data_IF_228223781017
#
_entry.id   IF_228223781017
#
_cell.length_a   1.000
_cell.length_b   1.000
_cell.length_c   1.000
_cell.angle_alpha   90.00
_cell.angle_beta   90.00
_cell.angle_gamma   90.00
#
_symmetry.space_group_name_H-M   'P 1'
#
loop_
_entity.id
_entity.type
_entity.pdbx_description
1 polymer ?
#
# COMPACT_ATOMS: atom_id res chain seq x y z
N UNK A 1 -9.81 -12.72 -3.57
CA UNK A 1 -8.62 -12.22 -3.19
C UNK A 1 -8.74 -10.62 -4.16
N UNK A 2 -8.53 -10.99 -5.44
CA UNK A 2 -9.17 -9.88 -6.49
C UNK A 2 -9.65 -8.65 -6.77
N UNK A 3 -11.33 -9.28 -5.64
CA UNK A 3 -12.15 -7.87 -5.36
C UNK A 3 -11.69 -7.31 -4.66
N UNK A 4 -10.84 -7.56 -3.79
CA UNK A 4 -10.79 -6.59 -2.47
C UNK A 4 -9.47 -5.80 -2.73
N UNK A 5 -9.11 -5.63 -4.72
CA UNK A 5 -8.30 -4.76 -5.05
C UNK A 5 -8.87 -3.71 -6.18
N UNK A 6 -10.30 -3.84 -6.18
CA UNK A 6 -10.90 -3.26 -6.71
C UNK A 6 -11.19 -1.89 -6.94
N UNK A 7 -10.99 -1.06 -8.19
CA UNK A 7 -11.28 0.16 -7.72
C UNK A 7 -12.37 1.11 -7.12
N UNK A 8 -13.46 -0.20 -7.54
CA UNK A 8 -14.96 0.20 -6.25
C UNK A 8 -14.20 0.38 -4.88
N UNK A 9 -13.62 -0.93 -4.67
CA UNK A 9 -13.40 -0.93 -3.26
C UNK A 9 -12.41 0.15 -2.60
N UNK A 10 -11.39 0.24 -3.13
CA UNK A 10 -10.38 1.51 -3.12
C UNK A 10 -10.97 2.78 -2.44
N UNK A 11 -12.14 2.79 -3.55
CA UNK A 11 -13.04 3.87 -3.43
C UNK A 11 -13.58 4.13 -1.68
N UNK A 12 -14.21 3.02 -1.55
CA UNK A 12 -15.20 2.65 -0.27
C UNK A 12 -14.00 2.64 0.86
N UNK A 13 -12.99 2.58 0.62
CA UNK A 13 -11.68 2.94 1.89
C UNK A 13 -10.76 3.95 1.73
N UNK A 14 -10.86 4.87 0.88
CA UNK A 14 -10.23 6.01 0.94
C UNK A 14 -10.81 7.24 2.51
N UNK A 15 -11.92 6.86 2.86
CA UNK A 15 -12.03 7.53 4.07
C UNK A 15 -10.73 7.09 5.53
N UNK A 16 -10.58 5.52 5.25
CA UNK A 16 -9.36 5.33 6.25
C UNK A 16 -9.05 5.31 5.81
N UNK A 17 -8.18 5.70 4.36
CA UNK A 17 -6.54 6.67 4.39
C UNK A 17 -6.85 7.92 4.58
N UNK A 18 -7.60 8.48 4.61
CA UNK A 18 -7.95 10.09 5.20
C UNK A 18 -7.56 10.40 6.23
N UNK A 19 -8.18 9.58 7.03
CA UNK A 19 -7.99 9.85 8.55
C UNK A 19 -6.19 9.99 8.97
N UNK A 20 -5.59 8.23 8.18
CA UNK A 20 -4.30 8.47 8.62
C UNK A 20 -3.67 9.68 8.25
N UNK A 21 -4.12 9.77 6.69
CA UNK A 21 -3.29 11.07 6.34
C UNK A 21 -3.32 12.38 7.03
N UNK A 22 -4.06 12.50 7.80
CA UNK A 22 -4.33 14.13 8.88
C UNK A 22 -2.83 13.56 9.61
N UNK A 23 -3.27 12.07 10.37
CA UNK A 23 -1.99 11.71 11.37
C UNK A 23 -0.64 12.07 10.56
N UNK A 24 -0.23 11.69 9.45
CA UNK A 24 1.15 11.96 9.09
C UNK A 24 1.09 13.68 8.97
N UNK A 25 0.20 14.44 8.73
CA UNK A 25 -0.14 15.81 7.87
C UNK A 25 0.45 16.88 9.72
N UNK A 26 -0.13 15.96 10.71
CA UNK A 26 -0.17 16.72 12.06
C UNK A 26 1.24 16.53 12.31
N UNK A 27 1.78 15.28 12.13
CA UNK A 27 2.93 15.05 12.50
C UNK A 27 4.22 15.72 12.04
N UNK A 28 4.18 16.12 10.76
CA UNK A 28 5.37 16.80 9.69
C UNK A 28 4.74 18.08 10.22
N UNK A 29 3.65 18.77 10.27
CA UNK A 29 3.19 20.46 10.69
C UNK A 29 3.87 20.01 11.89
N UNK A 30 3.95 19.34 12.88
CA UNK A 30 4.55 19.47 14.26
C UNK A 30 5.92 19.85 14.45
N UNK A 31 6.65 18.84 13.91
CA UNK A 31 8.36 19.05 13.10
C UNK A 31 8.56 20.63 12.82
N UNK A 32 7.69 20.64 11.66
CA UNK A 32 8.12 21.96 10.90
C UNK A 32 7.72 23.38 11.94
N UNK A 33 6.90 23.66 12.94
CA UNK A 33 6.62 24.39 14.10
C UNK A 33 7.90 24.34 14.81
N UNK A 34 8.53 23.73 14.93
CA UNK A 34 9.74 23.50 15.78
C UNK A 34 10.72 23.43 15.17
N UNK A 35 10.81 23.44 13.46
CA UNK A 35 12.04 23.74 12.95
C UNK A 35 13.05 22.29 13.48
N UNK A 36 12.13 21.13 13.50
CA UNK A 36 13.50 19.83 14.10
C UNK A 36 12.89 19.28 12.76
N UNK A 37 14.50 18.75 12.32
CA UNK A 37 14.80 17.29 11.12
C UNK A 37 13.85 16.34 12.26
N UNK A 38 13.21 15.48 11.53
CA UNK A 38 12.65 13.84 11.12
C UNK A 38 12.91 13.17 10.58
N UNK A 39 12.73 11.82 10.97
CA UNK A 39 13.15 10.13 9.94
C UNK A 39 11.69 10.32 9.16
N UNK A 40 11.63 10.72 8.22
CA UNK A 40 10.53 10.57 6.57
C UNK A 40 10.25 9.04 6.43
N UNK A 41 11.13 8.25 6.38
CA UNK A 41 11.06 6.72 6.25
C UNK A 41 10.31 5.90 7.20
N UNK A 42 10.74 6.82 9.03
CA UNK A 42 10.16 5.79 10.18
C UNK A 42 8.59 6.51 9.81
N UNK A 43 8.15 7.85 9.61
CA UNK A 43 6.91 8.18 9.45
C UNK A 43 6.43 7.47 8.52
N UNK A 44 6.64 7.51 7.18
CA UNK A 44 6.16 6.66 6.06
C UNK A 44 6.01 5.41 6.52
N UNK A 45 6.64 4.59 7.04
CA UNK A 45 6.60 3.65 7.27
C UNK A 45 5.65 3.11 8.62
N UNK A 46 5.22 4.37 9.90
CA UNK A 46 4.52 3.99 10.10
C UNK A 46 2.69 4.05 9.68
N UNK A 47 2.67 4.94 9.04
CA UNK A 47 1.63 5.45 8.37
C UNK A 47 0.88 4.09 7.42
N UNK A 48 2.05 3.72 7.02
CA UNK A 48 2.15 2.75 6.08
C UNK A 48 1.30 1.25 6.97
N UNK A 49 1.38 0.93 7.98
CA UNK A 49 1.33 -0.05 8.87
C UNK A 49 0.30 0.07 9.28
N UNK A 50 -0.48 1.49 10.18
CA UNK A 50 -1.58 1.92 10.43
C UNK A 50 -2.87 1.64 9.11
N UNK A 51 -2.29 2.46 8.21
CA UNK A 51 -3.32 2.02 6.91
C UNK A 51 -3.77 0.69 6.32
N UNK A 52 -2.61 -0.02 6.67
CA UNK A 52 -2.68 -2.00 5.81
C UNK A 52 -3.41 -1.73 6.99
N UNK A 53 -3.20 -2.33 8.19
CA UNK A 53 -4.11 -2.50 9.64
C UNK A 53 -5.23 -1.97 9.05
N UNK A 54 -6.15 -0.99 9.51
CA UNK A 54 -7.34 -0.35 8.89
C UNK A 54 -7.83 -1.27 7.73
N UNK A 55 -7.08 -1.44 6.28
CA UNK A 55 -7.29 -2.14 5.74
C UNK A 55 -7.87 -3.54 5.44
N UNK A 56 -6.65 -4.14 6.57
CA UNK A 56 -6.97 -5.49 6.08
C UNK A 56 -8.15 -6.08 7.77
N UNK A 57 -7.85 -5.35 8.75
CA UNK A 57 -8.64 -5.87 10.03
C UNK A 57 -9.93 -4.83 10.05
N UNK A 58 -10.12 -3.54 10.15
CA UNK A 58 -10.50 -2.67 10.25
C UNK A 58 -9.81 -1.50 11.48
N UNK A 59 -8.56 -2.05 11.84
CA UNK A 59 -8.70 -1.46 13.01
C UNK A 59 -6.86 -0.94 13.41
N UNK A 60 -6.86 0.72 13.91
CA UNK A 60 -5.09 1.18 13.19
C UNK A 60 -4.91 0.26 14.85
N UNK A 61 -3.56 0.10 14.49
CA UNK A 61 -2.59 -0.64 15.38
C UNK A 61 -2.24 0.87 16.28
N UNK A 62 -2.07 2.11 15.88
CA UNK A 62 -1.69 3.50 16.67
C UNK A 62 -0.22 3.43 16.53
N UNK A 63 0.37 3.12 15.51
CA UNK A 63 2.15 3.15 15.64
C UNK A 63 2.38 4.45 14.89
N UNK A 64 1.62 4.97 14.17
CA UNK A 64 1.62 6.65 14.03
C UNK A 64 1.79 7.88 15.32
N UNK A 65 0.61 7.18 16.15
CA UNK A 65 0.49 8.15 17.16
C UNK A 65 1.35 7.71 18.24
N UNK A 66 2.02 6.52 18.44
CA UNK A 66 2.34 6.13 19.26
C UNK A 66 4.28 6.63 19.24
N UNK A 67 4.45 5.97 17.61
CA UNK A 67 6.23 6.30 17.41
C UNK A 67 6.46 4.57 17.75
N UNK A 68 5.80 3.79 17.88
CA UNK A 68 6.18 2.49 18.15
C UNK A 68 5.40 1.27 17.91
N UNK A 69 6.61 0.36 16.92
CA UNK A 69 6.37 -0.82 15.83
C UNK A 69 5.95 -1.84 16.61
N UNK A 70 6.18 -1.70 17.96
CA UNK A 70 6.09 -2.97 18.96
C UNK A 70 4.18 -3.00 19.40
N UNK A 71 4.02 -2.12 19.01
CA UNK A 71 2.11 -2.44 19.03
C UNK A 71 1.72 -3.40 17.36
N UNK A 72 2.21 -3.22 16.66
CA UNK A 72 1.98 -4.23 15.56
C UNK A 72 1.81 -5.99 15.99
N UNK A 73 0.68 -6.47 16.25
CA UNK A 73 -0.08 -7.49 16.49
C UNK A 73 0.71 -8.92 16.35
N UNK A 74 2.04 -9.92 16.84
CA UNK A 74 2.65 -10.95 16.63
C UNK A 74 1.90 -11.59 15.64
N UNK A 75 1.90 -12.06 14.74
CA UNK A 75 1.24 -13.77 13.76
C UNK A 75 0.91 -14.45 14.97
N UNK A 76 -0.03 -14.83 15.65
CA UNK A 76 -0.61 -15.66 16.03
C UNK A 76 -1.76 -16.09 15.98
N UNK A 77 -2.04 -17.35 15.87
CA UNK A 77 -3.17 -18.03 15.28
C UNK A 77 -4.19 -17.73 16.84
N UNK A 78 -5.13 -17.66 16.06
CA UNK A 78 -5.86 -16.65 17.19
C UNK A 78 -7.48 -17.35 17.34
N UNK A 79 -7.22 -18.32 17.95
CA UNK A 79 -9.36 -19.01 18.42
C UNK A 79 -9.57 -18.04 18.93
N UNK A 80 -10.76 -17.70 17.89
CA UNK A 80 -11.70 -16.86 17.50
C UNK A 80 -12.74 -15.98 18.57
N UNK A 81 -13.51 -15.09 17.97
CA UNK A 81 -14.04 -14.34 18.85
C UNK A 81 -15.37 -14.25 17.15
N UNK A 82 -16.43 -14.27 17.34
CA UNK A 82 -17.27 -13.97 16.42
C UNK A 82 -18.35 -12.71 17.44
N UNK A 83 -18.09 -11.57 16.77
CA UNK A 83 -18.55 -10.16 17.20
C UNK A 83 -18.95 -9.43 15.74
N UNK A 84 -20.14 -10.18 15.32
CA UNK A 84 -21.16 -9.27 14.91
C UNK A 84 -21.10 -7.65 14.65
N UNK A 85 -20.14 -7.27 13.02
CA UNK A 85 -20.45 -6.39 12.57
C UNK A 85 -20.55 -6.37 11.11
N UNK A 86 -21.45 -6.17 10.10
CA UNK A 86 -20.78 -6.29 8.51
C UNK A 86 -19.78 -5.44 8.40
N UNK A 87 -19.10 -5.75 8.50
CA UNK A 87 -17.58 -4.90 7.85
C UNK A 87 -17.28 -5.02 6.22
N UNK A 88 -16.34 -4.36 5.86
CA UNK A 88 -16.41 -3.92 4.50
C UNK A 88 -14.32 -4.63 4.78
N UNK A 89 -13.69 -5.13 5.19
CA UNK A 89 -12.65 -5.30 5.53
C UNK A 89 -11.98 -6.21 4.54
N UNK A 90 -10.50 -6.58 4.07
CA UNK A 90 -10.08 -7.76 3.40
C UNK A 90 -10.16 -8.93 3.88
N UNK A 91 -10.30 -8.53 5.29
CA UNK A 91 -10.58 -9.80 6.23
C UNK A 91 -11.64 -10.93 6.04
N UNK A 92 -12.59 -9.74 6.19
CA UNK A 92 -14.31 -10.12 5.94
C UNK A 92 -14.11 -10.58 4.37
N UNK A 93 -13.64 -9.76 3.69
CA UNK A 93 -13.33 -10.56 2.01
C UNK A 93 -13.32 -11.99 1.57
N UNK A 94 -11.92 -12.38 2.61
CA UNK A 94 -11.29 -13.82 2.73
C UNK A 94 -12.40 -14.72 3.44
N UNK A 95 -12.97 -14.15 4.62
CA UNK A 95 -13.91 -14.97 5.25
C UNK A 95 -14.90 -15.19 4.51
N UNK A 96 -15.41 -14.42 3.68
CA UNK A 96 -17.10 -14.57 2.90
C UNK A 96 -16.17 -15.18 1.44
N UNK A 97 -15.12 -15.31 0.90
CA UNK A 97 -14.75 -15.91 -0.25
C UNK A 97 -14.99 -17.74 -0.15
N UNK A 98 -15.26 -17.75 -1.52
CA UNK A 98 -15.47 -19.29 -1.75
C UNK A 98 -14.79 -19.82 -3.08
N UNK A 99 -14.23 -21.02 -2.82
CA UNK A 99 -13.40 -21.03 -4.33
C UNK A 99 -14.14 -21.51 -5.53
N UNK A 100 -13.79 -20.66 -6.50
CA UNK A 100 -14.94 -21.02 -7.61
C UNK A 100 -15.16 -22.21 -8.01
N UNK A 101 -14.04 -23.11 -8.32
CA UNK A 101 -14.43 -24.09 -8.56
C UNK A 101 -14.98 -25.34 -7.75
N UNK A 102 -14.12 -25.41 -6.26
CA UNK A 102 -14.78 -26.36 -5.46
C UNK A 102 -15.63 -26.20 -4.21
N UNK A 103 -16.13 -25.15 -4.45
CA UNK A 103 -16.73 -24.38 -3.42
C UNK A 103 -16.36 -23.79 -1.72
N UNK A 104 -15.27 -24.37 -1.57
CA UNK A 104 -14.25 -24.55 -0.51
C UNK A 104 -14.36 -23.35 0.12
N UNK A 105 -13.95 -22.83 1.23
CA UNK A 105 -13.59 -21.71 2.35
C UNK A 105 -12.40 -21.87 3.07
N UNK A 106 -11.75 -20.56 2.69
CA UNK A 106 -10.52 -20.50 3.50
C UNK A 106 -10.59 -21.03 5.23
N UNK A 107 -9.39 -21.68 5.68
CA UNK A 107 -9.60 -22.62 6.82
C UNK A 107 -9.30 -20.94 8.13
N UNK A 108 -9.35 -20.64 9.01
CA UNK A 108 -9.19 -19.54 9.77
C UNK A 108 -7.60 -19.23 9.98
N UNK A 109 -7.32 -20.59 10.03
CA UNK A 109 -5.20 -20.21 9.68
C UNK A 109 -4.65 -19.20 8.78
N UNK A 110 -5.45 -19.98 7.67
CA UNK A 110 -5.09 -19.46 6.26
C UNK A 110 -5.51 -18.09 6.04
N UNK A 111 -6.95 -17.29 6.54
CA UNK A 111 -7.33 -16.31 6.39
C UNK A 111 -6.56 -15.58 7.39
N UNK A 112 -5.79 -15.95 8.56
CA UNK A 112 -5.34 -15.14 9.22
C UNK A 112 -3.59 -14.60 8.67
N UNK A 113 -3.02 -15.79 7.90
CA UNK A 113 -2.06 -15.64 7.70
C UNK A 113 -1.78 -15.00 6.70
N UNK A 114 -3.17 -15.29 5.51
CA UNK A 114 -3.11 -14.04 3.95
C UNK A 114 -3.37 -13.03 4.64
N UNK A 115 -4.20 -12.04 5.24
CA UNK A 115 -4.48 -10.93 5.87
C UNK A 115 -2.56 -10.82 7.13
N UNK A 116 -2.35 -11.31 7.22
CA UNK A 116 -0.82 -10.52 8.32
C UNK A 116 0.17 -10.34 7.09
N UNK A 117 0.49 -11.53 5.86
CA UNK A 117 0.88 -11.71 4.55
C UNK A 117 0.78 -10.04 3.74
N UNK A 118 -0.25 -9.88 3.66
CA UNK A 118 -0.75 -8.46 2.89
C UNK A 118 0.30 -7.45 4.10
N UNK A 119 -0.20 -7.27 5.19
CA UNK A 119 0.67 -6.03 5.96
C UNK A 119 1.93 -6.00 5.72
N UNK A 120 2.64 -7.42 6.05
CA UNK A 120 4.04 -7.27 5.65
C UNK A 120 4.69 -6.99 3.87
N UNK A 121 4.19 -7.65 3.62
CA UNK A 121 4.03 -7.14 1.75
C UNK A 121 4.15 -5.78 1.65
N UNK A 122 3.09 -5.78 1.85
CA UNK A 122 2.73 -4.14 1.55
C UNK A 122 3.31 -2.99 2.44
N UNK A 123 3.33 -2.97 3.40
CA UNK A 123 4.51 -2.09 4.47
C UNK A 123 5.36 -1.71 4.02
N UNK A 124 6.72 -2.88 3.88
CA UNK A 124 7.97 -2.62 3.06
C UNK A 124 7.72 -1.99 1.89
N UNK A 125 7.61 -2.37 1.06
CA UNK A 125 7.53 -2.04 -0.11
C UNK A 125 7.35 -0.82 -0.36
N UNK A 126 6.04 -0.38 0.02
CA UNK A 126 4.85 0.55 0.09
C UNK A 126 5.68 2.37 0.49
N UNK A 127 6.35 1.77 2.18
CA UNK A 127 7.25 3.14 2.38
C UNK A 127 8.54 3.00 2.25
N UNK A 128 8.97 2.15 1.60
CA UNK A 128 10.18 2.23 1.08
C UNK A 128 10.27 3.27 -0.63
N UNK A 129 8.84 2.79 -1.14
CA UNK A 129 8.41 4.00 -2.88
C UNK A 129 8.83 4.75 -2.50
N UNK A 130 7.47 5.07 -1.15
CA UNK A 130 7.28 6.65 -1.29
C UNK A 130 8.61 7.33 -0.68
N UNK A 131 9.24 7.03 0.96
CA UNK A 131 10.75 7.58 0.78
C UNK A 131 11.55 7.94 -0.33
N UNK A 132 11.90 6.84 -1.23
CA UNK A 132 13.00 7.27 -2.10
C UNK A 132 12.14 8.16 -3.62
N UNK A 133 10.83 8.03 -3.70
CA UNK A 133 10.11 9.19 -4.72
C UNK A 133 10.37 10.69 -3.68
N UNK A 134 10.34 10.75 -2.65
CA UNK A 134 10.41 11.83 -1.80
C UNK A 134 11.91 12.21 -1.80
N UNK A 135 12.95 11.28 -1.60
CA UNK A 135 14.43 11.23 -1.27
C UNK A 135 14.68 11.90 -3.19
N UNK A 136 14.11 11.27 -4.38
CA UNK A 136 14.54 11.32 -5.47
C UNK A 136 14.02 13.28 -5.65
N UNK A 137 12.94 13.53 -5.29
CA UNK A 137 12.28 14.87 -5.36
C UNK A 137 12.91 16.03 -4.79
N UNK A 138 13.60 15.33 -3.79
CA UNK A 138 14.01 16.95 -2.54
C UNK A 138 15.64 17.18 -3.21
N UNK A 139 16.12 16.31 -3.74
CA UNK A 139 17.40 16.44 -4.84
C UNK A 139 16.89 17.09 -6.45
N UNK A 140 16.35 16.60 -6.41
CA UNK A 140 15.74 17.14 -7.70
C UNK A 140 14.83 18.24 -7.83
N UNK A 141 15.29 19.40 -7.87
CA UNK A 141 14.24 20.97 -7.08
C UNK A 141 13.66 21.44 -8.53
N UNK A 142 14.39 21.09 -9.48
CA UNK A 142 13.21 21.57 -11.00
C UNK A 142 11.97 20.59 -10.76
N UNK A 143 12.36 19.48 -10.34
CA UNK A 143 11.12 17.90 -11.02
C UNK A 143 10.04 18.92 -9.63
N UNK A 144 10.11 18.95 -8.68
CA UNK A 144 9.66 19.12 -7.17
C UNK A 144 9.04 20.39 -7.34
N UNK A 145 9.22 21.53 -7.76
CA UNK A 145 8.98 22.87 -8.11
C UNK A 145 7.59 22.44 -9.52
N UNK A 146 7.92 21.72 -10.35
CA UNK A 146 6.88 21.26 -11.12
C UNK A 146 6.29 20.22 -10.85
N UNK A 147 6.35 19.73 -9.25
CA UNK A 147 5.09 18.79 -9.23
C UNK A 147 3.90 19.51 -8.08
N UNK A 148 5.00 20.84 -7.29
CA UNK A 148 4.35 21.21 -6.34
C UNK A 148 2.99 22.61 -7.93
N UNK A 149 4.10 22.79 -8.81
CA UNK A 149 3.25 24.21 -9.44
C UNK A 149 2.00 23.00 -10.08
N UNK A 150 1.90 21.89 -10.22
CA UNK A 150 0.64 20.83 -11.11
C UNK A 150 -0.11 21.23 -10.06
N UNK A 151 0.07 20.21 -8.93
CA UNK A 151 -0.98 20.47 -7.58
C UNK A 151 -2.07 21.34 -7.43
N UNK A 152 -1.12 22.71 -7.48
CA UNK A 152 -1.36 24.04 -7.09
C UNK A 152 -2.77 25.03 -8.37
N UNK A 153 -2.26 24.14 -9.75
CA UNK A 153 -2.43 24.35 -10.70
C UNK A 153 -4.08 23.75 -10.82
N UNK A 154 -4.13 22.38 -10.39
CA UNK A 154 -5.18 21.69 -10.82
C UNK A 154 -6.12 21.40 -9.97
N UNK A 155 -5.92 21.52 -8.45
CA UNK A 155 -6.19 21.13 -6.98
C UNK A 155 -6.56 22.22 -6.39
N UNK A 156 -8.23 21.90 -5.61
CA UNK A 156 -8.56 23.20 -4.60
C UNK A 156 -7.38 23.23 -3.07
N UNK A 157 -6.85 24.15 -2.84
CA UNK A 157 -6.29 23.80 -1.58
C UNK A 157 -6.78 23.16 -0.24
N UNK A 158 -6.43 22.16 0.00
CA UNK A 158 -6.87 21.21 1.44
C UNK A 158 -6.85 22.37 1.96
N UNK A 159 -6.39 23.40 2.71
CA UNK A 159 -6.37 24.10 3.81
C UNK A 159 -7.46 24.78 3.69
N UNK A 160 -8.33 25.12 2.75
CA UNK A 160 -9.66 25.98 2.63
C UNK A 160 -10.76 24.61 2.69
N UNK A 161 -10.43 23.17 2.87
CA UNK A 161 -11.52 22.04 2.97
C UNK A 161 -11.46 21.46 4.11
N UNK A 162 -12.22 21.10 4.57
CA UNK A 162 -12.49 20.31 5.60
C UNK A 162 -11.87 18.86 5.67
N UNK A 163 -11.54 18.47 4.06
CA UNK A 163 -10.57 16.83 3.80
C UNK A 163 -9.12 16.45 3.86
N UNK A 164 -8.88 16.03 4.35
CA UNK A 164 -7.71 15.59 4.90
C UNK A 164 -6.93 15.42 3.33
N UNK A 165 -7.20 14.76 2.34
CA UNK A 165 -6.58 14.54 0.99
C UNK A 165 -7.61 14.59 0.03
N UNK A 166 -7.28 14.61 -1.14
CA UNK A 166 -8.01 14.44 -2.60
C UNK A 166 -8.36 13.10 -3.03
N UNK A 167 -9.60 12.77 -3.67
CA UNK A 167 -9.69 11.41 -3.56
C UNK A 167 -9.48 11.39 -4.81
N UNK A 168 -8.79 9.74 -5.19
CA UNK A 168 -7.60 9.09 -6.11
C UNK A 168 -7.96 9.40 -7.22
N UNK A 169 -9.23 8.70 -7.72
CA UNK A 169 -9.77 9.15 -8.55
C UNK A 169 -9.27 10.29 -9.31
N UNK A 170 -9.37 11.76 -8.50
CA UNK A 170 -9.18 13.03 -8.82
C UNK A 170 -7.84 13.48 -9.16
N UNK A 171 -6.81 12.98 -7.82
CA UNK A 171 -5.42 13.05 -8.53
C UNK A 171 -5.18 12.17 -9.65
N UNK A 172 -5.59 11.17 -9.74
CA UNK A 172 -5.28 10.24 -10.83
C UNK A 172 -5.07 10.73 -12.58
N UNK A 173 -6.25 11.70 -12.06
CA UNK A 173 -6.75 12.35 -14.04
C UNK A 173 -5.86 13.96 -13.97
N UNK A 174 -6.09 14.29 -12.30
CA UNK A 174 -5.71 16.09 -12.83
C UNK A 174 -3.78 15.64 -12.55
N UNK A 175 -3.62 14.61 -12.09
CA UNK A 175 -1.57 15.12 -11.75
C UNK A 175 -1.26 14.32 -12.58
N UNK A 176 -0.95 14.33 -14.18
CA UNK A 176 0.00 13.55 -14.66
C UNK A 176 1.43 13.41 -14.40
N UNK A 177 1.89 14.56 -14.01
CA UNK A 177 3.11 14.61 -13.79
C UNK A 177 3.72 13.78 -12.38
N UNK A 178 3.14 14.65 -11.47
CA UNK A 178 3.19 13.56 -9.86
C UNK A 178 2.67 12.35 -10.48
N UNK A 179 2.15 11.79 -11.46
CA UNK A 179 2.01 10.25 -11.23
C UNK A 179 3.44 9.48 -12.71
N UNK A 180 3.63 10.33 -12.96
CA UNK A 180 5.44 9.88 -13.69
C UNK A 180 6.17 10.50 -12.97
N UNK A 181 6.41 11.03 -12.26
CA UNK A 181 7.56 10.88 -11.06
C UNK A 181 7.20 9.97 -10.32
N UNK A 182 6.57 9.32 -9.95
CA UNK A 182 6.04 7.90 -9.45
C UNK A 182 6.38 6.57 -9.98
N UNK A 183 6.23 6.89 -11.20
CA UNK A 183 6.53 5.84 -12.40
C UNK A 183 8.12 5.78 -12.71
N UNK A 184 8.80 7.00 -12.29
CA UNK A 184 10.14 7.30 -13.02
C UNK A 184 10.81 6.57 -11.67
N UNK A 185 10.29 7.05 -10.06
CA UNK A 185 10.86 6.18 -9.19
C UNK A 185 11.03 4.58 -8.99
N UNK A 186 9.88 4.47 -9.72
CA UNK A 186 10.09 2.62 -9.86
C UNK A 186 10.72 1.93 -11.00
N UNK A 187 11.00 2.84 -11.92
CA UNK A 187 12.22 2.70 -13.13
C UNK A 187 13.31 2.79 -12.58
N UNK A 188 14.18 3.93 -11.74
CA UNK A 188 15.04 4.09 -11.01
C UNK A 188 15.62 3.07 -9.77
N UNK A 189 14.71 2.82 -9.11
CA UNK A 189 14.88 2.45 -8.02
C UNK A 189 13.82 1.22 -7.77
N UNK A 190 13.86 0.18 -7.75
CA UNK A 190 12.48 -0.28 -7.58
C UNK A 190 12.96 -1.70 -6.43
N UNK A 191 12.01 -0.87 -5.21
CA UNK A 191 12.22 -2.29 -4.22
C UNK A 191 11.96 -3.56 -4.05
N UNK A 192 11.13 -4.02 -5.27
CA UNK A 192 11.24 -5.53 -4.86
C UNK A 192 12.26 -5.72 -6.14
N UNK A 193 12.95 -6.26 -5.88
CA UNK A 193 14.69 -6.43 -6.59
C UNK A 193 14.34 -8.43 -7.03
N UNK A 194 13.88 -8.80 -6.37
CA UNK A 194 14.25 -10.58 -6.65
C UNK A 194 13.43 -10.81 -8.04
N UNK A 195 14.14 -11.85 -8.77
CA UNK A 195 14.22 -12.53 -9.36
C UNK A 195 12.15 -13.04 -9.73
N UNK A 196 11.80 -12.62 -10.43
CA UNK A 196 10.45 -12.84 -11.12
C UNK A 196 10.31 -14.42 -11.76
N UNK A 197 11.13 -15.76 -10.83
CA UNK A 197 11.60 -16.63 -11.34
C UNK A 197 10.00 -17.04 -12.31
N UNK A 198 10.04 -18.05 -12.94
CA UNK A 198 9.09 -18.55 -13.87
C UNK A 198 9.54 -19.59 -14.41
N UNK A 199 8.37 -20.83 -13.60
CA UNK A 199 9.02 -22.28 -14.28
C UNK A 199 7.96 -22.77 -15.41
N UNK A 200 8.84 -23.52 -16.20
CA UNK A 200 8.35 -23.91 -17.73
C UNK A 200 7.31 -25.06 -17.41
N UNK A 201 5.74 -24.94 -17.30
CA UNK A 201 4.89 -26.00 -17.33
C UNK A 201 4.31 -26.60 -18.48
N UNK A 202 4.92 -25.69 -19.40
CA UNK A 202 4.27 -25.98 -20.70
C UNK A 202 5.06 -27.32 -21.19
N UNK A 203 4.11 -28.08 -22.09
CA UNK A 203 4.64 -29.54 -22.84
C UNK A 203 5.77 -30.05 -22.49
N UNK A 204 5.86 -31.56 -22.51
CA UNK A 204 6.95 -32.44 -22.16
C UNK A 204 7.97 -32.33 -22.64
N UNK A 205 7.94 -31.67 -23.76
CA UNK A 205 9.27 -31.00 -24.23
C UNK A 205 9.77 -29.61 -24.25
N UNK A 206 8.69 -28.87 -23.25
CA UNK A 206 9.60 -27.45 -22.88
C UNK A 206 9.19 -26.44 -23.77
N UNK A 207 9.81 -25.13 -24.19
CA UNK A 207 9.36 -24.09 -24.39
C UNK A 207 10.83 -23.08 -25.43
N UNK A 208 10.47 -22.61 -26.18
CA UNK A 208 11.80 -22.11 -26.77
C UNK A 208 11.36 -20.46 -26.70
N UNK A 209 12.19 -19.50 -26.12
CA UNK A 209 12.31 -18.34 -25.99
C UNK A 209 13.31 -17.98 -27.09
N UNK A 210 13.19 -16.67 -27.35
CA UNK A 210 14.45 -16.26 -28.48
C UNK A 210 15.25 -17.06 -29.47
N UNK A 211 14.62 -18.67 -29.23
CA UNK A 211 15.44 -19.28 -30.32
C UNK A 211 16.15 -20.47 -29.31
N UNK A 212 16.47 -20.01 -27.81
CA UNK A 212 16.51 -21.04 -26.74
C UNK A 212 15.46 -21.92 -26.07
N UNK A 213 15.79 -23.30 -26.25
CA UNK A 213 14.94 -24.45 -25.47
C UNK A 213 15.18 -24.38 -24.47
N UNK A 214 14.17 -24.38 -23.63
CA UNK A 214 14.54 -23.92 -22.04
C UNK A 214 13.72 -25.31 -21.84
N UNK A 215 13.79 -26.24 -21.29
CA UNK A 215 13.02 -27.86 -20.49
C UNK A 215 11.85 -27.87 -19.46
N UNK A 216 11.01 -28.37 -19.73
CA UNK A 216 10.12 -28.43 -18.46
C UNK A 216 11.09 -28.34 -17.00
N UNK A 217 9.81 -27.45 -16.05
CA UNK A 217 10.70 -27.96 -15.04
C UNK A 217 11.55 -27.15 -14.43
N UNK A 218 12.04 -26.37 -15.34
CA UNK A 218 13.49 -25.05 -14.86
C UNK A 218 12.88 -23.66 -14.72
N UNK A 219 13.15 -23.21 -13.70
CA UNK A 219 12.88 -22.01 -13.04
C UNK A 219 14.04 -20.81 -13.62
#
# INVERSE_FOLDING_TARGET
>A
MSHSFSISYVKEMEVLLDANVEILKEKISGFCDRQEAFDLKKLLHYYTIDVLGELAFSQSFGVQMADDETLVPPVKEHNGDPAGQKRKDILTNLILATHPDTGEHLTQTDLETEAFGFIIAGTHTTSATTALLFHHLLHAPAALSKCVAEIDANLPPLLSTAAAAYPAALASSALPYPRACVRENFRITPVFTLPLARRVTAAAEGITIAGRHVPQGVS
#
